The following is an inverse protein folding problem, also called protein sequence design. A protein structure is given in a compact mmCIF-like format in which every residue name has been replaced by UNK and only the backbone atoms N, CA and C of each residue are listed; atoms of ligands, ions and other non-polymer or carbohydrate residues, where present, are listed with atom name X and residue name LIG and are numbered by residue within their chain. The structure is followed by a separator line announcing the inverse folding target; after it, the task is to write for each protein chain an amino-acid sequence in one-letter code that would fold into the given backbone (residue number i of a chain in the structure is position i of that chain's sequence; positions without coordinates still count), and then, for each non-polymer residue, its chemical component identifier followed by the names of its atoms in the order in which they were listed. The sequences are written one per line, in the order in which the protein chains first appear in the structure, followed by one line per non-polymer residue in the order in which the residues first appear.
data_IF_109916608095
#
_entry.id   IF_109916608095
#
_cell.length_a   1.000
_cell.length_b   1.000
_cell.length_c   1.000
_cell.angle_alpha   90.00
_cell.angle_beta   90.00
_cell.angle_gamma   90.00
#
_symmetry.space_group_name_H-M   'P 1'
#
loop_
_entity.id
_entity.type
_entity.pdbx_description
1 polymer ?
#
# COMPACT_ATOMS: atom_id res chain seq x y z
N UNK A 1 -11.93 1.51 44.44
CA UNK A 1 -10.10 0.66 43.51
C UNK A 1 -10.43 0.68 42.36
N UNK A 2 -9.36 1.06 41.31
CA UNK A 2 -9.55 0.67 39.81
C UNK A 2 -8.93 -1.07 39.81
N UNK A 3 -9.76 -1.65 38.72
CA UNK A 3 -9.61 -3.30 38.53
C UNK A 3 -9.07 -3.34 37.45
N UNK A 4 -9.55 -2.82 36.45
CA UNK A 4 -9.02 -3.05 34.83
C UNK A 4 -9.89 -1.80 33.96
N UNK A 5 -8.87 -1.77 32.39
CA UNK A 5 -9.83 -1.06 31.87
C UNK A 5 -9.30 -2.00 30.27
N UNK A 6 -10.39 -2.13 29.97
CA UNK A 6 -10.66 -2.44 27.88
C UNK A 6 -10.69 -1.37 26.99
N UNK A 7 -9.67 -1.43 26.19
CA UNK A 7 -9.61 -0.63 25.43
C UNK A 7 -10.26 -1.30 23.74
N UNK A 8 -10.97 -1.50 22.48
CA UNK A 8 -11.72 -2.02 21.64
C UNK A 8 -11.65 -1.31 20.49
N UNK A 9 -10.96 -1.02 19.61
CA UNK A 9 -11.04 -0.44 18.57
C UNK A 9 -11.12 -1.29 17.13
N UNK A 10 -11.94 -0.82 16.45
CA UNK A 10 -12.06 -1.21 14.91
C UNK A 10 -12.19 -0.57 13.81
N UNK A 11 -11.43 -0.97 12.70
CA UNK A 11 -11.10 0.08 11.77
C UNK A 11 -11.05 -1.13 10.81
N UNK A 12 -12.24 -0.04 9.81
CA UNK A 12 -13.06 -0.92 8.45
C UNK A 12 -12.62 0.00 7.20
N UNK A 13 -11.61 -0.38 5.84
CA UNK A 13 -11.68 0.76 4.72
C UNK A 13 -12.53 -0.14 4.05
N UNK A 14 -13.02 0.93 3.15
CA UNK A 14 -13.39 0.42 1.45
C UNK A 14 -13.25 1.19 0.28
N UNK A 15 -12.80 0.59 -0.68
CA UNK A 15 -12.60 1.70 -1.86
C UNK A 15 -12.20 1.07 -3.34
N UNK A 16 -12.46 1.52 -4.07
CA UNK A 16 -11.61 0.94 -5.35
C UNK A 16 -10.68 2.15 -5.75
N UNK A 17 -9.74 1.87 -7.12
CA UNK A 17 -8.80 2.72 -7.54
C UNK A 17 -8.35 2.14 -8.96
N UNK A 18 -8.59 2.98 -10.09
CA UNK A 18 -8.03 2.76 -11.08
C UNK A 18 -6.69 2.86 -11.33
N UNK A 19 -6.27 2.41 -12.62
CA UNK A 19 -4.72 2.93 -12.98
C UNK A 19 -4.33 2.14 -13.95
N UNK A 20 -3.42 2.93 -14.97
CA UNK A 20 -3.53 2.27 -16.11
C UNK A 20 -1.62 1.95 -15.93
N UNK A 21 -1.68 0.59 -16.96
CA UNK A 21 0.08 0.25 -16.78
C UNK A 21 0.29 -0.02 -18.47
N UNK A 22 1.75 0.71 -18.74
CA UNK A 22 1.68 0.12 -19.79
C UNK A 22 3.33 -0.37 -20.07
N UNK A 23 4.01 -1.58 -20.79
CA UNK A 23 5.15 -1.96 -20.64
C UNK A 23 4.98 -2.36 -22.36
N UNK A 24 6.75 -2.32 -22.24
CA UNK A 24 7.09 -3.06 -24.05
C UNK A 24 8.22 -3.65 -23.55
N UNK A 25 8.78 -4.76 -24.36
CA UNK A 25 9.88 -5.79 -24.14
C UNK A 25 10.25 -5.65 -25.63
N UNK A 26 11.33 -5.15 -25.79
CA UNK A 26 12.64 -4.97 -26.94
C UNK A 26 13.46 -6.34 -26.70
N UNK A 27 13.50 -7.12 -27.85
CA UNK A 27 14.66 -8.16 -28.31
C UNK A 27 15.58 -7.39 -28.87
N UNK A 28 16.63 -7.25 -28.82
CA UNK A 28 17.97 -6.71 -29.42
C UNK A 28 19.11 -7.46 -29.93
N UNK A 29 19.39 -8.35 -29.33
CA UNK A 29 19.93 -10.31 -29.35
C UNK A 29 18.96 -11.39 -29.13
N UNK A 30 19.42 -12.23 -29.33
CA UNK A 30 18.19 -13.95 -29.28
C UNK A 30 18.70 -13.83 -27.43
N UNK A 31 19.47 -13.62 -26.90
CA UNK A 31 20.05 -13.86 -25.77
C UNK A 31 19.33 -12.46 -24.66
N UNK A 32 19.16 -11.57 -25.66
CA UNK A 32 19.21 -10.10 -24.12
C UNK A 32 17.50 -9.68 -24.23
N UNK A 33 16.87 -9.34 -23.36
CA UNK A 33 15.72 -8.83 -23.75
C UNK A 33 15.85 -7.62 -22.73
N UNK A 34 15.01 -6.22 -22.77
CA UNK A 34 15.27 -4.99 -22.31
C UNK A 34 13.59 -4.73 -22.17
N UNK A 35 13.03 -4.58 -20.85
CA UNK A 35 11.79 -4.26 -20.66
C UNK A 35 11.62 -2.86 -20.30
N UNK A 36 10.56 -2.08 -20.36
CA UNK A 36 10.03 -0.81 -19.70
C UNK A 36 8.02 -0.85 -19.69
N UNK A 37 8.43 -0.67 -18.47
CA UNK A 37 7.20 -0.38 -17.96
C UNK A 37 6.93 0.67 -17.34
N UNK A 38 5.58 1.06 -16.96
CA UNK A 38 5.34 2.76 -16.86
C UNK A 38 3.98 2.28 -16.18
N UNK A 39 3.73 2.44 -15.01
CA UNK A 39 2.50 2.72 -14.04
C UNK A 39 1.81 3.93 -13.57
N UNK A 40 1.08 4.41 -14.48
CA UNK A 40 0.18 5.69 -13.66
C UNK A 40 -0.01 6.05 -12.30
N UNK A 41 -0.15 7.22 -11.54
CA UNK A 41 -0.99 6.72 -10.37
C UNK A 41 -2.14 5.75 -10.23
N UNK A 42 -2.29 5.16 -9.09
CA UNK A 42 -4.06 4.81 -8.95
C UNK A 42 -4.87 5.95 -8.76
N UNK A 43 -6.07 6.36 -8.84
CA UNK A 43 -7.12 7.37 -8.24
C UNK A 43 -7.52 6.26 -7.36
N UNK A 44 -7.60 6.16 -5.97
CA UNK A 44 -8.52 5.72 -5.29
C UNK A 44 -9.75 6.41 -4.35
N UNK A 45 -10.82 5.98 -4.62
CA UNK A 45 -12.09 6.76 -3.50
C UNK A 45 -12.07 5.84 -2.77
N UNK A 46 -11.93 6.13 -1.18
CA UNK A 46 -11.66 5.54 -0.28
C UNK A 46 -12.99 6.01 0.72
N UNK A 47 -13.17 5.02 1.81
CA UNK A 47 -14.24 5.02 2.91
C UNK A 47 -13.44 4.50 3.55
N UNK A 48 -13.79 4.87 5.14
CA UNK A 48 -12.97 4.47 6.39
C UNK A 48 -13.84 5.05 7.44
N UNK A 49 -14.07 3.69 7.94
CA UNK A 49 -15.24 3.78 9.62
C UNK A 49 -13.84 3.19 10.43
N UNK A 50 -13.77 4.03 11.66
CA UNK A 50 -13.23 3.88 12.92
C UNK A 50 -14.24 3.47 14.10
N UNK A 51 -14.47 2.90 14.56
CA UNK A 51 -14.79 3.05 15.99
C UNK A 51 -14.00 2.67 17.10
N UNK A 52 -14.12 2.88 18.15
CA UNK A 52 -13.49 2.93 19.88
C UNK A 52 -14.35 2.67 20.68
N UNK A 53 -14.16 1.41 21.32
CA UNK A 53 -15.05 1.45 23.08
C UNK A 53 -14.27 1.24 24.04
N UNK A 54 -13.92 2.08 24.85
CA UNK A 54 -13.79 1.70 26.07
C UNK A 54 -13.84 1.39 27.38
N UNK A 55 -13.76 0.63 27.91
CA UNK A 55 -14.73 0.14 29.16
C UNK A 55 -14.07 0.25 30.69
N UNK A 56 -14.50 0.81 31.41
CA UNK A 56 -13.39 0.45 32.66
C UNK A 56 -13.90 0.04 34.11
N UNK A 57 -13.46 -0.53 34.78
CA UNK A 57 -14.08 -1.41 36.43
C UNK A 57 -13.18 -0.18 37.23
N UNK A 58 -14.29 0.04 37.92
CA UNK A 58 -13.60 1.19 38.84
C UNK A 58 -14.33 0.58 40.35
N UNK A 59 -14.59 -0.51 40.08
CA UNK A 59 -15.20 -1.55 41.89
C UNK A 59 -15.92 -0.51 42.38
N UNK A 60 -16.94 0.44 41.99
CA UNK A 60 -18.46 0.64 42.43
C UNK A 60 -17.85 2.09 43.62
N UNK A 61 -16.31 2.88 42.93
CA UNK A 61 -15.72 3.88 43.77
C UNK A 61 -16.54 5.12 43.84
N UNK A 62 -17.98 5.06 42.66
CA UNK A 62 -18.56 6.55 43.08
C UNK A 62 -19.99 5.98 43.26
N UNK A 63 -20.34 4.63 44.10
CA UNK A 63 -21.48 4.40 44.41
C UNK A 63 -21.88 2.85 43.58
N UNK A 64 -22.60 2.47 44.62
CA UNK A 64 -23.25 1.19 44.12
C UNK A 64 -24.07 1.31 42.67
N UNK A 65 -23.05 0.38 42.16
CA UNK A 65 -23.79 0.07 40.44
C UNK A 65 -22.85 1.05 39.56
N UNK A 66 -21.82 1.72 40.07
CA UNK A 66 -20.76 2.92 39.14
C UNK A 66 -19.80 1.17 38.84
N UNK A 67 -19.70 0.15 39.10
CA UNK A 67 -18.34 -0.39 38.75
C UNK A 67 -18.09 -0.02 37.54
N UNK A 68 -19.21 -0.54 36.40
CA UNK A 68 -18.59 -1.06 35.31
C UNK A 68 -18.65 0.91 33.89
N UNK A 69 -17.86 1.61 33.93
CA UNK A 69 -18.02 2.96 32.89
C UNK A 69 -17.68 2.58 30.97
N UNK A 70 -18.29 2.95 30.65
CA UNK A 70 -18.13 2.68 29.10
C UNK A 70 -18.51 3.89 27.96
N UNK A 71 -17.15 4.59 27.29
CA UNK A 71 -17.44 5.48 26.26
C UNK A 71 -17.39 4.38 24.82
N UNK A 72 -18.14 5.02 24.01
CA UNK A 72 -17.89 4.64 22.39
C UNK A 72 -17.79 5.92 21.81
N UNK A 73 -17.19 5.50 20.39
CA UNK A 73 -16.83 6.58 19.39
C UNK A 73 -17.86 7.58 18.51
N UNK A 74 -19.51 6.55 18.57
CA UNK A 74 -20.31 7.19 18.06
C UNK A 74 -20.82 8.23 19.34
N UNK A 75 -20.97 7.83 20.51
CA UNK A 75 -21.15 8.73 21.78
C UNK A 75 -20.69 10.19 21.74
N UNK A 76 -19.16 10.06 21.49
CA UNK A 76 -18.81 11.16 21.41
C UNK A 76 -18.74 12.08 20.56
N UNK A 77 -19.05 11.76 18.97
CA UNK A 77 -19.63 12.21 18.18
C UNK A 77 -21.03 12.85 18.08
N UNK A 78 -21.73 12.47 18.45
CA UNK A 78 -23.06 12.90 19.15
C UNK A 78 -23.72 11.88 18.35
N UNK A 79 -23.40 11.30 17.36
CA UNK A 79 -24.10 10.18 16.88
C UNK A 79 -24.88 8.93 16.95
N UNK A 80 -25.67 8.35 16.55
CA UNK A 80 -25.88 7.09 16.64
C UNK A 80 -24.98 5.92 15.76
N UNK A 81 -24.30 6.75 15.24
CA UNK A 81 -23.17 5.35 14.03
C UNK A 81 -22.15 5.86 14.20
N UNK A 82 -20.86 5.40 13.80
CA UNK A 82 -19.21 5.12 14.18
C UNK A 82 -19.48 6.84 12.81
N UNK A 83 -18.28 7.31 13.62
CA UNK A 83 -17.67 8.52 12.71
C UNK A 83 -17.18 7.55 10.80
N UNK A 84 -17.50 8.17 10.03
CA UNK A 84 -17.42 7.33 8.51
C UNK A 84 -16.63 9.00 7.75
N UNK A 85 -15.42 8.87 7.22
CA UNK A 85 -14.57 9.57 6.40
C UNK A 85 -14.39 9.11 5.03
N UNK A 86 -14.38 10.31 3.89
CA UNK A 86 -14.05 9.65 2.54
C UNK A 86 -13.27 10.51 2.18
N UNK A 87 -12.31 10.21 1.45
CA UNK A 87 -11.53 10.73 1.12
C UNK A 87 -10.97 10.07 -0.74
N UNK A 88 -10.20 10.84 -1.02
CA UNK A 88 -9.63 10.39 -2.50
C UNK A 88 -7.69 10.48 -2.45
N UNK A 89 -7.34 9.28 -2.83
CA UNK A 89 -6.15 9.11 -2.86
C UNK A 89 -5.34 8.92 -4.42
N UNK A 90 -4.47 10.06 -4.28
CA UNK A 90 -3.56 9.51 -5.81
C UNK A 90 -2.08 8.72 -5.30
N UNK A 91 -1.89 7.80 -5.55
CA UNK A 91 -0.56 6.52 -5.24
C UNK A 91 0.67 7.34 -6.33
N UNK A 92 1.66 6.94 -6.16
CA UNK A 92 3.02 7.50 -7.01
C UNK A 92 2.69 6.60 -8.62
N UNK A 93 3.44 7.39 -8.97
CA UNK A 93 4.29 6.65 -10.14
C UNK A 93 4.77 5.71 -10.06
N UNK A 94 5.43 4.96 -10.85
CA UNK A 94 6.08 4.03 -11.38
C UNK A 94 6.46 4.12 -12.47
N UNK A 95 8.12 3.76 -12.49
CA UNK A 95 8.98 3.49 -13.82
C UNK A 95 9.93 2.11 -13.55
N UNK A 96 9.82 1.45 -14.87
CA UNK A 96 11.01 0.22 -14.21
C UNK A 96 10.97 -0.11 -15.25
N UNK A 97 12.26 -0.38 -15.53
CA UNK A 97 13.96 -0.97 -16.23
C UNK A 97 14.26 -2.24 -16.00
N UNK A 98 14.05 -2.96 -17.10
CA UNK A 98 14.18 -4.39 -16.48
C UNK A 98 15.07 -5.23 -17.98
N UNK A 99 16.33 -5.68 -17.24
CA UNK A 99 16.99 -6.58 -18.29
C UNK A 99 16.84 -8.02 -18.04
N UNK A 100 17.18 -8.84 -19.07
CA UNK A 100 17.24 -10.40 -18.82
C UNK A 100 18.07 -10.78 -19.80
N UNK A 101 19.09 -11.55 -19.52
CA UNK A 101 20.17 -12.57 -20.38
C UNK A 101 19.72 -13.60 -20.30
N UNK A 102 19.21 -14.22 -21.00
CA UNK A 102 19.35 -15.83 -21.26
C UNK A 102 20.56 -16.77 -21.71
N UNK A 103 20.93 -17.81 -21.08
CA UNK A 103 22.21 -18.48 -21.27
C UNK A 103 21.65 -19.40 -22.15
N UNK A 104 22.22 -19.92 -23.15
CA UNK A 104 22.14 -20.61 -24.45
C UNK A 104 20.03 -20.69 -24.75
N UNK A 105 20.02 -19.97 -25.24
CA UNK A 105 18.89 -19.26 -25.95
C UNK A 105 19.04 -19.82 -27.42
N UNK A 106 18.07 -21.57 -27.79
CA UNK A 106 17.69 -22.26 -28.46
C UNK A 106 16.36 -22.21 -28.65
N UNK A 107 16.09 -22.68 -29.94
CA UNK A 107 14.45 -23.03 -30.35
C UNK A 107 14.01 -23.99 -29.81
N UNK A 108 14.70 -24.96 -29.53
CA UNK A 108 14.16 -25.95 -27.89
C UNK A 108 14.15 -24.80 -26.29
N UNK A 109 13.37 -24.55 -26.03
CA UNK A 109 13.03 -24.23 -24.43
C UNK A 109 13.91 -25.13 -23.72
N UNK A 110 13.38 -27.09 -23.90
CA UNK A 110 14.22 -27.34 -22.92
C UNK A 110 15.90 -27.40 -22.67
N UNK A 111 16.63 -27.16 -23.85
CA UNK A 111 17.85 -26.68 -23.85
C UNK A 111 18.52 -26.02 -23.45
N UNK A 112 17.16 -24.83 -22.71
CA UNK A 112 18.11 -23.44 -22.03
C UNK A 112 18.47 -23.91 -20.89
N UNK A 113 19.89 -23.12 -20.73
CA UNK A 113 20.67 -23.57 -19.55
C UNK A 113 20.23 -22.67 -18.34
N UNK A 114 19.27 -21.47 -18.34
CA UNK A 114 19.20 -20.76 -17.22
C UNK A 114 19.07 -19.34 -17.81
N UNK A 115 18.97 -18.44 -17.20
CA UNK A 115 18.85 -17.02 -17.07
C UNK A 115 19.14 -16.08 -16.18
N UNK A 116 19.53 -14.85 -16.06
CA UNK A 116 19.67 -13.70 -15.33
C UNK A 116 18.58 -12.55 -15.21
N UNK A 117 18.28 -12.15 -14.43
CA UNK A 117 16.87 -10.50 -14.74
C UNK A 117 17.70 -9.77 -13.71
N UNK A 118 17.88 -8.68 -14.10
CA UNK A 118 17.67 -7.56 -12.84
C UNK A 118 16.32 -6.71 -13.68
N UNK A 119 16.10 -5.96 -12.75
CA UNK A 119 15.32 -4.77 -12.65
C UNK A 119 15.63 -3.53 -11.49
N UNK A 120 15.32 -2.24 -12.19
CA UNK A 120 15.04 -1.19 -11.49
C UNK A 120 14.01 -0.61 -11.61
N UNK A 121 13.36 -0.15 -10.37
CA UNK A 121 11.81 0.26 -9.85
C UNK A 121 12.17 1.87 -9.96
N UNK A 122 11.92 3.02 -10.10
CA UNK A 122 11.63 3.94 -9.61
C UNK A 122 10.51 4.82 -9.38
N UNK A 123 10.14 4.90 -7.66
CA UNK A 123 8.70 5.40 -7.44
C UNK A 123 8.78 6.85 -7.10
N UNK A 124 7.82 7.47 -7.39
CA UNK A 124 7.95 8.65 -7.03
C UNK A 124 6.89 9.38 -5.83
N UNK A 125 7.51 8.58 -4.86
CA UNK A 125 6.80 8.73 -3.15
C UNK A 125 5.99 10.17 -2.96
N UNK A 126 7.26 10.93 -3.27
CA UNK A 126 6.43 12.91 -2.86
C UNK A 126 4.79 13.18 -4.13
N UNK A 127 4.75 12.10 -4.69
CA UNK A 127 3.86 13.02 -5.82
C UNK A 127 2.33 12.54 -5.31
N UNK A 128 2.28 11.47 -4.12
CA UNK A 128 0.92 10.63 -3.65
C UNK A 128 0.32 12.50 -3.39
N UNK A 129 -0.90 12.21 -3.59
CA UNK A 129 -1.79 13.57 -3.05
C UNK A 129 -3.18 12.54 -2.34
N UNK A 130 -3.53 13.63 -0.94
CA UNK A 130 -4.64 13.18 -0.74
C UNK A 130 -5.63 14.35 -1.27
N UNK A 131 -7.31 14.04 -1.20
CA UNK A 131 -8.23 15.23 -1.43
C UNK A 131 -9.59 14.61 -0.50
N UNK A 132 -10.32 15.94 -0.02
CA UNK A 132 -11.52 15.67 0.38
C UNK A 132 -12.47 14.54 -0.75
N UNK A 133 -13.39 13.77 0.14
CA UNK A 133 -14.30 13.46 -0.82
C UNK A 133 -15.44 14.12 -0.90
N UNK A 134 -16.52 14.10 -1.66
CA UNK A 134 -17.52 15.27 -2.10
C UNK A 134 -18.26 15.66 -0.96
N UNK A 135 -18.38 14.95 0.21
CA UNK A 135 -19.05 15.47 0.87
C UNK A 135 -18.29 16.24 2.31
N UNK A 136 -16.90 16.67 2.06
CA UNK A 136 -16.59 17.31 2.78
C UNK A 136 -15.34 18.69 2.34
N UNK A 137 -15.84 19.95 2.65
CA UNK A 137 -14.87 21.22 1.98
C UNK A 137 -13.47 21.60 2.82
N UNK A 138 -12.98 20.53 3.09
CA UNK A 138 -11.76 19.99 3.92
C UNK A 138 -10.70 20.87 3.52
N UNK A 139 -10.07 21.25 2.40
CA UNK A 139 -9.43 21.29 1.23
C UNK A 139 -7.97 21.99 2.31
N UNK A 140 -8.20 22.54 3.62
CA UNK A 140 -6.94 23.30 4.25
C UNK A 140 -6.49 22.30 5.16
N UNK A 141 -7.00 20.92 5.37
CA UNK A 141 -6.94 19.81 6.53
C UNK A 141 -5.61 19.04 5.14
N UNK A 142 -6.04 18.87 3.97
CA UNK A 142 -5.59 17.58 2.94
C UNK A 142 -3.99 18.89 2.54
N UNK A 143 -4.41 19.65 2.27
CA UNK A 143 -3.51 20.84 2.01
C UNK A 143 -1.68 20.44 3.05
N UNK A 144 -2.59 20.19 4.37
CA UNK A 144 -1.00 20.23 5.17
C UNK A 144 -0.63 18.82 5.08
N UNK A 145 -1.43 17.94 5.08
CA UNK A 145 -0.73 16.56 4.78
C UNK A 145 0.33 16.24 3.69
N UNK A 146 -0.40 16.92 2.44
CA UNK A 146 0.06 17.21 1.18
C UNK A 146 1.40 17.53 1.18
N UNK A 147 1.44 19.00 1.64
CA UNK A 147 2.93 19.62 1.84
C UNK A 147 3.62 18.44 2.71
N UNK A 148 3.12 17.86 4.26
CA UNK A 148 4.41 16.89 4.64
C UNK A 148 4.79 15.81 4.09
N UNK A 149 4.04 15.34 2.82
CA UNK A 149 3.91 14.39 2.29
C UNK A 149 4.92 14.12 1.02
N UNK A 150 5.18 15.56 0.37
CA UNK A 150 6.02 16.26 -0.42
C UNK A 150 7.70 16.53 0.09
N UNK A 151 7.16 17.26 1.33
CA UNK A 151 8.57 17.13 2.18
C UNK A 151 9.37 16.13 2.84
N UNK A 152 8.25 15.46 3.17
CA UNK A 152 9.28 13.89 3.98
C UNK A 152 9.25 12.82 3.02
N UNK A 153 8.73 12.49 1.72
CA UNK A 153 8.82 11.61 1.00
C UNK A 153 9.48 11.96 -0.27
N UNK A 154 10.19 11.45 -0.90
CA UNK A 154 11.37 11.51 -1.94
C UNK A 154 10.90 10.17 -2.89
N UNK A 155 11.59 10.35 -4.48
CA UNK A 155 11.65 9.21 -4.83
C UNK A 155 12.66 8.56 -4.39
N UNK A 156 12.09 6.70 -4.78
CA UNK A 156 12.86 5.86 -4.12
C UNK A 156 13.06 4.71 -5.49
N UNK A 157 14.54 4.08 -5.08
CA UNK A 157 14.98 3.16 -6.26
C UNK A 157 15.08 2.03 -5.64
N UNK A 158 14.35 0.89 -6.21
CA UNK A 158 14.25 -0.51 -6.16
C UNK A 158 14.67 -1.27 -6.89
N UNK A 159 15.78 -2.05 -6.45
CA UNK A 159 16.67 -3.03 -6.84
C UNK A 159 16.19 -4.62 -6.92
N UNK A 160 16.17 -4.94 -8.17
CA UNK A 160 15.66 -6.85 -7.53
C UNK A 160 16.85 -7.26 -8.51
N UNK A 161 17.32 -8.40 -8.19
CA UNK A 161 18.22 -9.32 -9.18
C UNK A 161 17.62 -10.60 -8.95
N UNK A 162 17.66 -11.30 -10.05
CA UNK A 162 17.09 -13.19 -10.07
C UNK A 162 17.74 -14.11 -11.14
N UNK A 163 18.28 -15.13 -10.98
CA UNK A 163 18.17 -15.85 -11.98
C UNK A 163 18.06 -17.71 -11.70
N UNK A 164 18.04 -18.31 -12.81
CA UNK A 164 17.85 -19.49 -12.57
C UNK A 164 19.09 -20.05 -13.56
N UNK A 165 19.61 -20.91 -12.88
CA UNK A 165 20.50 -22.16 -13.50
C UNK A 165 19.91 -23.53 -13.75
N UNK A 166 20.32 -24.41 -15.00
CA UNK A 166 19.63 -25.42 -14.81
C UNK A 166 20.61 -26.43 -15.64
N UNK A 167 21.03 -27.57 -14.71
CA UNK A 167 21.67 -28.50 -14.91
C UNK A 167 21.15 -29.85 -14.96
N UNK A 168 20.92 -30.54 -16.10
CA UNK A 168 19.84 -31.91 -16.18
C UNK A 168 18.76 -31.90 -15.48
N UNK A 169 18.27 -32.12 -14.38
CA UNK A 169 17.33 -32.68 -13.64
C UNK A 169 17.54 -31.51 -12.62
N UNK A 170 18.45 -31.10 -12.19
CA UNK A 170 18.50 -30.41 -11.26
C UNK A 170 18.21 -28.53 -11.81
N UNK A 171 17.55 -27.74 -11.02
CA UNK A 171 17.42 -26.38 -11.20
C UNK A 171 17.47 -25.32 -9.88
N UNK A 172 18.74 -24.68 -9.86
CA UNK A 172 18.92 -23.84 -8.95
C UNK A 172 18.33 -22.30 -9.36
N UNK A 173 17.44 -21.70 -8.28
CA UNK A 173 16.92 -20.22 -8.19
C UNK A 173 17.45 -19.75 -6.97
N UNK A 174 17.40 -17.89 -7.43
CA UNK A 174 17.86 -17.08 -6.33
C UNK A 174 17.13 -15.70 -7.07
N UNK A 175 16.79 -15.15 -5.70
CA UNK A 175 16.60 -13.91 -6.39
C UNK A 175 15.81 -12.90 -4.91
#
# INVERSE_FOLDING_TARGET
DFRDFRVTEMYSQVGAGFNLKAGLIFKPAEQLRLGFAIHTPTLYGLKEKTSFKMVTDVENRFGAGSGLDSIESKAFYGGSEDPEFKYDLVSPWRFIVSGSYVIREVSDVTLQRGFITADIEYVTHGSSRFSSGEDYDDDAYYDGINEAVKTAYKGAFNFRLGGELKFNTIMGRVG
#
